data_IF_151395201604
#
_entry.id   IF_151395201604
#
_cell.length_a   1.000
_cell.length_b   1.000
_cell.length_c   1.000
_cell.angle_alpha   90.00
_cell.angle_beta   90.00
_cell.angle_gamma   90.00
#
_symmetry.space_group_name_H-M   'P 1'
#
loop_
_entity.id
_entity.type
_entity.pdbx_description
1 polymer ?
#
# COMPACT_ATOMS: atom_id res chain seq x y z
N UNK A 1 -6.43 -6.89 20.73
CA UNK A 1 -5.50 -6.60 19.33
C UNK A 1 -5.84 -5.79 19.14
N UNK A 2 -5.43 -4.00 18.82
CA UNK A 2 -5.65 -3.03 17.85
C UNK A 2 -5.90 -3.47 16.55
N UNK A 3 -5.63 -4.63 15.98
CA UNK A 3 -5.45 -5.03 14.18
C UNK A 3 -6.41 -6.62 14.44
N UNK A 4 -6.95 -6.33 12.77
CA UNK A 4 -7.87 -7.44 12.56
C UNK A 4 -6.95 -8.37 12.38
N UNK A 5 -8.23 -9.76 12.78
CA UNK A 5 -7.85 -10.87 13.17
C UNK A 5 -8.09 -11.21 11.23
N UNK A 6 -9.35 -10.36 10.57
CA UNK A 6 -9.69 -10.34 9.56
C UNK A 6 -8.64 -9.65 8.27
N UNK A 7 -8.08 -9.07 8.62
CA UNK A 7 -6.98 -8.29 7.47
C UNK A 7 -5.71 -8.25 8.00
N UNK A 8 -4.91 -7.92 6.90
CA UNK A 8 -3.90 -7.22 6.57
C UNK A 8 -3.18 -6.07 6.49
N UNK A 9 -2.62 -5.49 6.99
CA UNK A 9 -2.07 -4.11 6.30
C UNK A 9 -1.20 -4.01 6.50
N UNK A 10 -0.97 -3.36 4.75
CA UNK A 10 0.77 -3.25 4.71
C UNK A 10 0.62 -1.76 4.28
N UNK A 11 2.10 -1.40 3.71
CA UNK A 11 2.10 0.05 3.38
C UNK A 11 3.73 -0.01 2.25
N UNK A 12 3.81 0.84 1.43
CA UNK A 12 4.79 1.09 1.08
C UNK A 12 5.34 2.62 1.28
N UNK A 13 6.29 3.02 1.71
CA UNK A 13 7.09 4.17 2.11
C UNK A 13 7.99 4.66 1.03
N UNK A 14 7.71 5.58 0.76
CA UNK A 14 8.93 6.35 -0.08
C UNK A 14 10.65 6.26 0.64
N UNK A 15 10.45 6.80 1.73
CA UNK A 15 11.64 6.42 3.13
C UNK A 15 10.95 6.52 4.01
N UNK A 16 11.47 6.50 5.40
CA UNK A 16 11.32 6.47 6.59
C UNK A 16 10.99 7.82 7.63
N UNK A 17 11.15 9.33 6.84
CA UNK A 17 10.75 10.43 7.30
C UNK A 17 10.04 10.83 6.32
N UNK A 18 9.28 9.99 5.12
CA UNK A 18 8.38 10.87 4.56
C UNK A 18 8.57 11.96 3.56
N UNK A 19 9.97 12.17 3.68
CA UNK A 19 10.77 13.30 2.89
C UNK A 19 10.76 13.52 1.23
N UNK A 20 10.74 11.98 0.74
CA UNK A 20 10.24 11.82 -0.44
C UNK A 20 9.27 11.66 -0.78
N UNK A 21 8.96 12.21 -2.24
CA UNK A 21 7.65 12.10 -3.17
C UNK A 21 7.72 11.45 -4.30
N UNK A 22 6.24 11.21 -4.53
CA UNK A 22 6.33 11.02 -6.50
C UNK A 22 5.32 11.99 -6.64
N UNK A 23 5.53 12.12 -8.15
CA UNK A 23 3.96 12.44 -8.65
C UNK A 23 2.66 11.15 -8.22
N UNK A 24 2.05 12.07 -8.20
CA UNK A 24 0.63 10.91 -7.63
C UNK A 24 0.43 10.20 -8.99
N UNK A 25 0.33 10.51 -10.21
CA UNK A 25 0.11 10.09 -11.41
C UNK A 25 0.95 8.88 -11.93
N UNK A 26 1.81 9.20 -11.70
CA UNK A 26 3.24 7.93 -11.85
C UNK A 26 2.95 7.12 -11.00
N UNK A 27 2.94 7.37 -9.47
CA UNK A 27 2.50 6.14 -8.78
C UNK A 27 1.39 5.16 -9.15
N UNK A 28 0.14 5.65 -9.24
CA UNK A 28 -1.10 5.35 -10.17
C UNK A 28 -1.17 4.57 -11.10
N UNK A 29 -0.11 4.49 -11.99
CA UNK A 29 0.00 4.29 -13.38
C UNK A 29 1.28 3.02 -13.22
N UNK A 30 2.15 2.98 -11.69
CA UNK A 30 2.66 1.88 -11.61
C UNK A 30 1.71 0.93 -11.08
N UNK A 31 0.62 1.39 -10.16
CA UNK A 31 -0.66 0.03 -9.93
C UNK A 31 -1.53 -0.29 -10.65
N UNK A 32 -1.83 0.24 -11.79
CA UNK A 32 -2.75 0.29 -12.67
C UNK A 32 -2.17 -0.43 -14.00
N UNK A 33 -0.77 -0.56 -14.03
CA UNK A 33 -0.12 -1.32 -14.70
C UNK A 33 0.22 -3.01 -14.15
N UNK A 34 0.26 -2.91 -12.88
CA UNK A 34 -0.16 -4.18 -12.51
C UNK A 34 -1.34 -5.30 -12.94
N UNK A 35 -2.61 -4.76 -13.82
CA UNK A 35 -3.55 -5.36 -14.19
C UNK A 35 -4.53 -5.99 -12.67
N UNK A 36 -4.10 -5.67 -11.67
CA UNK A 36 -4.92 -6.14 -10.13
C UNK A 36 -5.78 -5.58 -9.75
N UNK A 37 -5.66 -4.36 -10.07
CA UNK A 37 -6.50 -2.62 -9.61
C UNK A 37 -6.96 -2.04 -10.64
N UNK A 38 -8.00 -1.50 -9.64
CA UNK A 38 -9.03 -0.48 -10.58
C UNK A 38 -9.44 0.66 -9.73
N UNK A 39 -9.10 1.75 -10.50
CA UNK A 39 -9.11 3.25 -9.66
C UNK A 39 -11.01 3.39 -9.04
N UNK A 40 -11.06 3.47 -8.05
CA UNK A 40 -12.15 3.95 -7.33
C UNK A 40 -12.58 5.39 -7.35
N UNK A 41 -11.71 6.03 -7.04
CA UNK A 41 -11.26 7.49 -6.76
C UNK A 41 -10.07 8.24 -7.11
N UNK A 42 -10.09 9.39 -6.82
CA UNK A 42 -8.79 10.20 -7.12
C UNK A 42 -7.72 9.93 -6.38
N UNK A 43 -8.04 8.87 -5.13
CA UNK A 43 -6.32 8.65 -4.60
C UNK A 43 -6.38 7.04 -4.26
N UNK A 44 -7.91 6.58 -3.98
CA UNK A 44 -7.81 5.00 -3.72
C UNK A 44 -8.21 3.59 -5.00
N UNK A 45 -7.56 3.07 -4.94
CA UNK A 45 -8.04 1.71 -5.99
C UNK A 45 -8.63 0.39 -5.17
N UNK A 46 -8.89 -0.28 -5.56
CA UNK A 46 -9.89 -2.04 -5.16
C UNK A 46 -9.21 -2.99 -6.21
N UNK A 47 -9.38 -3.90 -5.78
CA UNK A 47 -9.00 -5.10 -6.54
C UNK A 47 -9.42 -5.27 -7.59
N UNK A 48 -9.21 -5.86 -9.08
CA UNK A 48 -9.77 -6.26 -10.29
C UNK A 48 -10.56 -7.57 -9.55
N UNK A 49 -11.56 -8.12 -10.42
CA UNK A 49 -12.96 -9.47 -10.58
C UNK A 49 -11.68 -10.39 -10.38
N UNK A 50 -10.43 -10.36 -11.05
CA UNK A 50 -9.69 -11.62 -10.50
C UNK A 50 -8.52 -11.73 -9.46
N UNK A 51 -8.48 -10.62 -8.58
CA UNK A 51 -7.51 -10.16 -7.64
C UNK A 51 -8.49 -10.17 -6.16
N UNK A 52 -7.89 -11.00 -5.67
CA UNK A 52 -8.41 -11.05 -4.18
C UNK A 52 -8.93 -9.61 -3.41
N UNK A 53 -9.44 -9.64 -2.51
CA UNK A 53 -10.51 -8.30 -2.10
C UNK A 53 -8.91 -7.60 -1.22
N UNK A 54 -8.54 -6.26 -1.70
CA UNK A 54 -7.82 -5.44 -1.17
C UNK A 54 -8.23 -4.20 -1.15
N UNK A 55 -8.28 -3.05 -0.46
CA UNK A 55 -8.28 -2.04 -0.37
C UNK A 55 -7.02 -0.58 -0.50
N UNK A 56 -6.74 0.26 -1.31
CA UNK A 56 -5.20 0.79 -1.61
C UNK A 56 -5.93 2.32 -1.39
N UNK A 57 -4.56 2.61 -0.67
CA UNK A 57 -5.16 4.23 -0.32
C UNK A 57 -3.68 5.23 -0.49
N UNK A 58 -3.66 6.13 -1.57
CA UNK A 58 -2.62 6.89 -1.62
C UNK A 58 -2.56 7.67 -1.27
N UNK A 59 -1.38 8.63 -0.18
CA UNK A 59 -1.37 9.74 0.76
C UNK A 59 -0.05 10.17 0.91
N UNK A 60 -0.66 11.47 0.90
CA UNK A 60 0.59 12.54 1.21
C UNK A 60 0.66 12.31 2.56
N UNK A 61 1.55 11.38 3.55
CA UNK A 61 2.08 11.98 4.80
C UNK A 61 3.03 13.29 4.98
N UNK A 62 2.49 14.05 6.10
CA UNK A 62 3.23 14.78 6.22
C UNK A 62 3.44 14.62 8.14
N UNK A 63 4.98 15.05 8.21
CA UNK A 63 4.99 14.68 9.94
C UNK A 63 3.94 14.35 10.69
N UNK A 64 4.09 12.87 10.78
CA UNK A 64 3.16 12.49 11.62
C UNK A 64 1.68 12.57 11.03
N UNK A 65 0.85 13.35 10.22
CA UNK A 65 -0.47 13.80 9.84
C UNK A 65 -0.49 13.07 8.48
N UNK A 66 -1.27 12.63 8.29
CA UNK A 66 -2.00 12.24 7.29
C UNK A 66 -3.71 12.56 6.76
N UNK A 67 -3.62 13.20 5.84
CA UNK A 67 -4.59 13.88 5.16
C UNK A 67 -5.43 13.43 3.95
N UNK A 68 -6.14 12.57 4.13
CA UNK A 68 -7.42 11.81 3.16
C UNK A 68 -8.50 12.99 2.46
N UNK A 69 -7.47 13.84 2.12
CA UNK A 69 -8.43 15.11 1.87
C UNK A 69 -9.51 15.26 0.71
N UNK A 70 -10.54 15.01 0.25
CA UNK A 70 -11.46 15.19 -1.12
C UNK A 70 -10.49 15.74 -1.68
N UNK A 71 -9.14 16.61 -1.92
CA UNK A 71 -8.59 16.97 -2.97
C UNK A 71 -7.79 16.04 -3.41
N UNK A 72 -7.31 15.69 -4.84
CA UNK A 72 -6.55 15.16 -5.50
C UNK A 72 -5.36 15.71 -4.63
N UNK A 73 -4.18 15.08 -4.25
CA UNK A 73 -3.21 15.51 -3.72
C UNK A 73 -2.12 15.05 -5.33
N UNK A 74 -1.16 16.36 -5.91
CA UNK A 74 -0.36 16.31 -6.42
C UNK A 74 1.05 15.39 -6.33
N UNK A 75 0.99 15.36 -5.09
CA UNK A 75 2.35 14.23 -4.77
C UNK A 75 1.89 12.76 -3.47
N UNK A 76 3.06 12.20 -3.47
CA UNK A 76 2.28 11.10 -2.92
C UNK A 76 3.58 10.72 -2.26
N UNK A 77 4.12 10.18 -0.75
CA UNK A 77 4.83 9.17 -0.21
C UNK A 77 4.42 7.61 0.63
N UNK A 78 3.44 7.44 0.25
CA UNK A 78 2.76 6.45 1.26
C UNK A 78 1.86 5.71 0.68
N UNK A 79 1.54 4.29 0.01
CA UNK A 79 0.65 3.67 -0.47
C UNK A 79 0.17 2.68 1.08
N UNK A 80 -0.80 3.28 1.30
CA UNK A 80 -2.00 2.34 2.63
C UNK A 80 -2.85 1.05 1.75
N UNK A 81 -2.31 0.46 2.42
CA UNK A 81 -2.74 -1.04 1.85
C UNK A 81 -3.63 -2.08 2.56
N UNK A 82 -4.88 -2.50 2.43
CA UNK A 82 -5.66 -3.52 3.22
C UNK A 82 -6.21 -4.69 2.51
N UNK A 83 -5.58 -5.42 3.00
CA UNK A 83 -6.13 -7.29 2.22
C UNK A 83 -6.56 -7.93 3.19
N UNK A 84 -7.34 -9.27 2.49
CA UNK A 84 -7.95 -10.08 3.35
C UNK A 84 -7.17 -11.53 3.77
N UNK A 85 -6.69 -11.46 4.94
CA UNK A 85 -6.63 -12.96 5.85
C UNK A 85 -7.28 -13.88 5.27
N UNK A 86 -8.52 -14.23 4.43
CA UNK A 86 -9.35 -15.35 4.74
C UNK A 86 -8.22 -16.40 3.95
N UNK A 87 -8.70 -17.68 4.89
CA UNK A 87 -7.92 -18.76 4.68
C UNK A 87 -7.80 -19.23 3.41
N UNK A 88 -8.42 -19.08 2.20
CA UNK A 88 -8.86 -19.67 1.04
C UNK A 88 -7.86 -18.60 -0.28
N UNK A 89 -7.09 -17.96 0.52
CA UNK A 89 -6.49 -16.63 -0.11
C UNK A 89 -5.17 -17.37 -0.67
N UNK A 90 -4.12 -17.13 -0.87
CA UNK A 90 -2.82 -17.18 -1.11
C UNK A 90 -2.27 -16.06 -0.80
N UNK A 91 -2.06 -15.62 0.44
CA UNK A 91 -0.94 -14.47 0.75
C UNK A 91 0.19 -14.24 0.28
N UNK A 92 1.00 -15.31 -0.51
CA UNK A 92 2.07 -15.04 -1.57
C UNK A 92 1.65 -14.21 -2.63
N UNK A 93 0.13 -14.43 -2.91
CA UNK A 93 -0.38 -13.39 -4.73
C UNK A 93 -0.04 -11.59 -3.77
N UNK A 94 -0.23 -11.45 -2.41
CA UNK A 94 -0.54 -10.42 -2.50
C UNK A 94 1.23 -9.93 -2.13
N UNK A 95 1.70 -10.51 -1.50
CA UNK A 95 3.06 -10.13 -0.93
C UNK A 95 4.14 -10.02 -2.53
N UNK A 96 4.11 -10.92 -2.92
CA UNK A 96 4.48 -10.97 -4.85
C UNK A 96 4.14 -9.29 -5.29
N UNK A 97 2.99 -9.21 -5.67
CA UNK A 97 2.42 -7.72 -5.63
C UNK A 97 3.06 -6.83 -5.25
N UNK A 98 3.15 -6.75 -4.03
CA UNK A 98 3.05 -5.47 -3.24
C UNK A 98 5.12 -5.29 -3.35
N UNK A 99 5.45 -5.99 -3.54
CA UNK A 99 7.15 -6.64 -3.71
C UNK A 99 6.98 -5.48 -5.07
N UNK A 100 6.55 -6.35 -6.13
CA UNK A 100 6.80 -5.56 -7.37
C UNK A 100 6.13 -4.26 -8.00
N UNK A 101 5.52 -3.80 -7.11
CA UNK A 101 5.16 -2.42 -7.09
C UNK A 101 6.10 -1.51 -6.47
N UNK A 102 6.90 -2.19 -5.32
CA UNK A 102 7.95 -1.18 -3.84
C UNK A 102 8.67 -1.18 -4.90
N UNK A 103 9.00 -2.56 -5.81
CA UNK A 103 10.68 -2.20 -6.57
C UNK A 103 10.34 -1.14 -7.98
N UNK A 104 9.42 -1.55 -8.68
CA UNK A 104 9.24 -0.46 -9.55
C UNK A 104 9.37 0.92 -9.19
N UNK A 105 8.78 1.57 -7.66
CA UNK A 105 8.52 2.55 -7.03
C UNK A 105 10.06 3.02 -6.69
N UNK A 106 10.89 2.37 -6.47
CA UNK A 106 12.46 2.26 -5.61
C UNK A 106 11.81 2.21 -4.09
N UNK A 107 10.52 2.28 -3.60
CA UNK A 107 10.24 2.06 -2.08
C UNK A 107 10.48 1.04 -1.73
N UNK A 108 10.43 1.30 -0.04
CA UNK A 108 10.36 0.32 0.93
C UNK A 108 8.84 -0.58 1.13
N UNK A 109 8.71 -1.76 1.32
CA UNK A 109 7.47 -2.31 2.09
C UNK A 109 7.43 -2.56 3.28
N UNK A 110 6.36 -2.58 4.00
CA UNK A 110 6.38 -2.95 5.68
C UNK A 110 5.00 -3.81 5.69
N UNK A 111 5.11 -4.47 6.78
CA UNK A 111 3.68 -5.01 7.51
C UNK A 111 3.51 -4.19 8.72
N UNK A 112 2.53 -3.63 8.59
CA UNK A 112 1.85 -2.58 9.87
C UNK A 112 2.29 -3.05 10.86
N UNK A 113 1.10 -4.46 11.29
CA UNK A 113 1.39 -5.48 12.32
C UNK A 113 1.77 -7.07 11.67
N UNK A 114 2.17 -7.86 12.72
CA UNK A 114 2.33 -9.29 12.68
C UNK A 114 1.25 -9.89 13.38
N UNK A 115 0.86 -10.98 13.83
CA UNK A 115 0.09 -11.33 14.83
C UNK A 115 0.78 -11.59 16.31
N UNK A 116 1.07 -11.62 16.06
CA UNK A 116 2.20 -11.18 17.12
C UNK A 116 2.81 -10.28 18.05
N UNK A 117 1.90 -9.00 17.16
CA UNK A 117 1.97 -7.37 18.02
C UNK A 117 3.03 -6.83 17.61
N UNK A 118 4.60 -7.40 16.57
CA UNK A 118 5.08 -6.83 16.59
C UNK A 118 4.94 -5.70 15.63
N UNK A 119 5.20 -4.28 15.22
CA UNK A 119 5.14 -3.36 14.62
C UNK A 119 5.53 -3.08 13.44
N UNK A 120 5.25 -2.40 12.36
CA UNK A 120 6.34 -1.76 11.28
C UNK A 120 7.46 -2.62 11.13
N UNK A 121 6.90 -3.95 10.46
CA UNK A 121 8.07 -4.88 10.04
C UNK A 121 8.35 -4.94 8.87
N UNK A 122 9.54 -4.31 8.52
CA UNK A 122 10.08 -4.06 7.17
C UNK A 122 9.86 -5.79 6.40
N UNK A 123 9.65 -5.93 5.64
CA UNK A 123 9.62 -6.87 4.72
C UNK A 123 10.92 -6.44 3.27
N UNK A 124 10.89 -5.76 2.83
CA UNK A 124 12.03 -5.29 1.98
C UNK A 124 12.31 -4.17 1.66
N UNK A 125 13.98 -3.45 1.68
CA UNK A 125 14.33 -2.51 2.01
C UNK A 125 15.05 -1.98 0.52
N UNK A 126 14.61 -0.87 -0.10
CA UNK A 126 15.70 -0.57 -1.32
C UNK A 126 16.27 0.04 -0.89
N UNK A 127 17.52 0.05 -2.15
CA UNK A 127 18.44 0.64 -1.45
C UNK A 127 18.99 2.32 -2.55
#
# INVERSE_FOLDING_TARGET
MMWSDRYNYYSIKSDLQHKKKAETGSVMDVLLQTGNFVKQDHQSLCNADHFPWTSITLVEAKEGSFSSSKRQTDFINLIDIVCSKEKNIDQQLYLKTFLAIAEKLNWNLYLEADDEGNENIIIERMR
#
